data_IF_894006608380
#
_entry.id   IF_894006608380
#
_cell.length_a   1.000
_cell.length_b   1.000
_cell.length_c   1.000
_cell.angle_alpha   90.00
_cell.angle_beta   90.00
_cell.angle_gamma   90.00
#
_symmetry.space_group_name_H-M   'P 1'
#
loop_
_entity.id
_entity.type
_entity.pdbx_description
1 polymer ?
#
# COMPACT_ATOMS: atom_id res chain seq x y z
N UNK A 1 -1.49 -26.88 -33.17
CA UNK A 1 -2.34 -26.50 -31.85
C UNK A 1 -2.10 -25.12 -31.60
N UNK A 2 -3.13 -24.18 -31.61
CA UNK A 2 -2.87 -22.58 -30.93
C UNK A 2 -2.76 -23.15 -29.69
N UNK A 3 -1.56 -22.69 -28.89
CA UNK A 3 -1.15 -22.48 -27.49
C UNK A 3 0.14 -23.16 -26.84
N UNK A 4 0.65 -23.28 -27.87
CA UNK A 4 2.27 -23.53 -27.74
C UNK A 4 2.75 -22.26 -27.23
N UNK A 5 3.06 -21.78 -25.76
CA UNK A 5 3.31 -21.02 -25.17
C UNK A 5 5.09 -21.43 -25.30
N UNK A 6 5.64 -20.45 -26.35
CA UNK A 6 7.26 -19.58 -26.58
C UNK A 6 8.22 -20.38 -25.42
N UNK A 7 7.54 -19.86 -23.64
CA UNK A 7 8.55 -19.97 -22.69
C UNK A 7 7.61 -20.73 -21.48
N UNK A 8 8.37 -21.10 -20.67
CA UNK A 8 7.88 -22.06 -19.26
C UNK A 8 7.08 -21.19 -18.32
N UNK A 9 6.04 -21.76 -18.10
CA UNK A 9 5.56 -21.00 -16.59
C UNK A 9 6.23 -20.80 -15.75
N UNK A 10 5.92 -19.74 -14.82
CA UNK A 10 6.53 -19.85 -13.55
C UNK A 10 5.34 -19.52 -12.73
N UNK A 11 4.79 -19.98 -11.69
CA UNK A 11 3.84 -20.07 -10.64
C UNK A 11 4.28 -19.90 -9.56
N UNK A 12 3.22 -18.73 -8.99
CA UNK A 12 3.47 -18.62 -7.12
C UNK A 12 2.25 -18.74 -6.60
N UNK A 13 2.27 -19.00 -5.11
CA UNK A 13 1.45 -19.24 -4.25
C UNK A 13 0.89 -18.13 -2.95
N UNK A 14 0.89 -17.15 -3.23
CA UNK A 14 0.97 -16.12 -2.47
C UNK A 14 -0.35 -16.01 -1.63
N UNK A 15 0.15 -16.24 -0.43
CA UNK A 15 -1.01 -15.53 0.86
C UNK A 15 -1.71 -14.66 0.91
N UNK A 16 -3.45 -14.95 1.54
CA UNK A 16 -4.21 -14.36 0.67
C UNK A 16 -4.12 -12.40 0.51
N UNK A 17 -3.14 -12.29 1.82
CA UNK A 17 -2.77 -10.65 1.87
C UNK A 17 -1.79 -10.63 0.74
N UNK A 18 -0.63 -11.21 0.57
CA UNK A 18 0.04 -11.09 -0.30
C UNK A 18 -0.12 -11.31 -1.74
N UNK A 19 -1.61 -11.51 -2.18
CA UNK A 19 -2.35 -11.87 -3.57
C UNK A 19 -2.72 -10.49 -3.73
N UNK A 20 -3.78 -9.74 -2.30
CA UNK A 20 -4.31 -8.40 -2.54
C UNK A 20 -3.00 -7.24 -2.56
N UNK A 21 -1.81 -7.37 -2.00
CA UNK A 21 -0.84 -6.29 -2.21
C UNK A 21 -0.28 -6.52 -3.50
N UNK A 22 -0.41 -7.86 -4.25
CA UNK A 22 -0.09 -8.06 -5.74
C UNK A 22 -0.74 -7.39 -6.64
N UNK A 23 -1.93 -7.01 -6.30
CA UNK A 23 -3.02 -6.63 -7.20
C UNK A 23 -3.65 -5.66 -7.10
N UNK A 24 -2.95 -5.23 -5.52
CA UNK A 24 -2.78 -3.26 -5.96
C UNK A 24 -1.91 -2.58 -6.67
N UNK A 25 -0.63 -3.53 -6.27
CA UNK A 25 0.34 -2.91 -6.79
C UNK A 25 0.63 -3.09 -8.34
N UNK A 26 0.12 -4.03 -9.13
CA UNK A 26 -0.59 -4.61 -10.35
C UNK A 26 -1.15 -3.15 -10.88
N UNK A 27 -2.18 -3.15 -10.38
CA UNK A 27 -3.54 -1.85 -10.84
C UNK A 27 -2.75 -0.40 -11.14
N UNK A 28 -2.00 -0.29 -9.70
CA UNK A 28 -1.50 1.04 -10.03
C UNK A 28 -0.06 1.49 -10.32
N UNK A 29 0.30 0.34 -10.99
CA UNK A 29 1.37 0.79 -12.07
C UNK A 29 1.39 0.71 -13.22
N UNK A 30 0.41 1.20 -13.71
CA UNK A 30 0.10 1.38 -15.21
C UNK A 30 0.43 0.36 -15.96
N UNK A 31 0.65 -0.92 -15.62
CA UNK A 31 1.41 -2.50 -16.44
C UNK A 31 0.26 -2.96 -16.48
N UNK A 32 0.28 -4.15 -17.23
CA UNK A 32 -0.81 -5.25 -17.29
C UNK A 32 -0.21 -6.23 -15.90
N UNK A 33 -0.92 -7.17 -15.28
CA UNK A 33 -0.35 -7.54 -13.96
C UNK A 33 0.98 -8.69 -14.54
N UNK A 34 0.69 -9.52 -15.64
CA UNK A 34 1.86 -10.30 -15.94
C UNK A 34 3.11 -9.27 -16.27
N UNK A 35 2.76 -7.92 -17.08
CA UNK A 35 4.40 -7.34 -17.03
C UNK A 35 4.90 -6.59 -15.89
N UNK A 36 3.76 -6.76 -14.53
CA UNK A 36 4.20 -5.81 -13.25
C UNK A 36 4.69 -7.38 -12.94
N UNK A 37 4.54 -8.29 -12.90
CA UNK A 37 5.00 -9.53 -12.08
C UNK A 37 6.82 -9.59 -12.64
N UNK A 38 6.65 -10.00 -14.10
CA UNK A 38 7.62 -9.90 -14.82
C UNK A 38 9.21 -9.33 -14.31
N UNK A 39 8.75 -7.67 -14.45
CA UNK A 39 9.41 -6.36 -14.09
C UNK A 39 10.00 -6.14 -13.12
N UNK A 40 8.78 -6.78 -11.84
CA UNK A 40 8.91 -6.79 -10.25
C UNK A 40 10.11 -7.82 -9.95
N UNK A 41 10.30 -8.76 -10.57
CA UNK A 41 11.08 -9.98 -10.23
C UNK A 41 12.34 -9.36 -11.25
N UNK A 42 12.93 -9.11 -11.59
CA UNK A 42 13.71 -8.62 -12.88
C UNK A 42 14.51 -7.58 -11.76
N UNK A 43 13.95 -6.77 -12.06
CA UNK A 43 14.38 -5.37 -11.32
C UNK A 43 14.38 -4.92 -9.91
N UNK A 44 13.60 -5.81 -8.94
CA UNK A 44 13.35 -5.52 -7.68
C UNK A 44 12.51 -4.42 -7.06
N UNK A 45 12.25 -3.73 -8.46
CA UNK A 45 11.59 -1.49 -8.05
C UNK A 45 11.22 -1.75 -9.14
N UNK A 46 9.65 -1.43 -9.18
CA UNK A 46 8.80 -1.01 -10.48
C UNK A 46 8.75 0.48 -10.02
N UNK A 47 9.89 1.09 -10.87
CA UNK A 47 9.23 2.60 -10.88
C UNK A 47 7.59 2.66 -11.49
N UNK A 48 7.03 3.60 -10.98
CA UNK A 48 5.82 4.07 -11.73
C UNK A 48 6.35 5.43 -12.62
N UNK A 49 5.98 5.16 -13.95
CA UNK A 49 5.79 5.83 -14.82
C UNK A 49 5.12 7.11 -14.91
N UNK A 50 5.81 7.90 -14.60
CA UNK A 50 4.65 9.33 -14.65
C UNK A 50 4.16 10.01 -15.80
N UNK A 51 3.44 8.94 -15.93
CA UNK A 51 2.20 9.56 -17.13
C UNK A 51 0.65 9.91 -16.45
N UNK A 52 0.39 11.07 -17.78
CA UNK A 52 -1.34 11.52 -16.77
C UNK A 52 -2.15 10.69 -16.45
N UNK A 53 -1.86 9.62 -17.57
CA UNK A 53 -3.20 8.60 -17.43
C UNK A 53 -2.83 7.80 -15.91
N UNK A 54 -1.89 7.19 -15.79
CA UNK A 54 -1.57 6.87 -14.60
C UNK A 54 -1.59 7.64 -13.05
N UNK A 55 -1.29 8.90 -13.43
CA UNK A 55 -1.62 9.68 -12.23
C UNK A 55 -3.00 9.80 -12.37
N UNK A 56 -4.22 10.05 -13.17
CA UNK A 56 -5.15 9.83 -12.89
C UNK A 56 -5.61 8.48 -12.93
N UNK A 57 -5.56 7.50 -12.82
CA UNK A 57 -6.04 6.28 -11.64
C UNK A 57 -5.61 6.45 -10.54
N UNK A 58 -4.60 6.78 -10.26
CA UNK A 58 -4.03 6.77 -8.75
C UNK A 58 -5.21 7.97 -7.93
N UNK A 59 -5.36 8.92 -8.80
CA UNK A 59 -6.68 9.84 -8.46
C UNK A 59 -7.88 9.34 -8.22
N UNK A 60 -8.35 8.37 -8.99
CA UNK A 60 -9.58 8.14 -9.11
C UNK A 60 -9.86 6.59 -7.92
N UNK A 61 -9.04 6.19 -7.98
CA UNK A 61 -8.60 5.25 -6.64
C UNK A 61 -8.75 5.67 -5.21
N UNK A 62 -8.22 7.04 -5.56
CA UNK A 62 -8.05 7.67 -4.07
C UNK A 62 -9.40 8.17 -3.73
N UNK A 63 -10.37 8.57 -4.60
CA UNK A 63 -11.35 9.21 -4.90
C UNK A 63 -12.57 8.33 -5.02
N UNK A 64 -12.35 6.77 -5.20
CA UNK A 64 -13.33 5.85 -5.11
C UNK A 64 -13.09 5.34 -3.28
N UNK A 65 -11.86 5.38 -2.68
CA UNK A 65 -11.97 4.72 -1.40
C UNK A 65 -12.28 6.08 -0.50
N UNK A 66 -11.97 7.27 -0.88
CA UNK A 66 -12.85 8.45 0.12
C UNK A 66 -14.19 8.09 -0.23
N UNK A 67 -15.17 7.74 -0.92
CA UNK A 67 -16.46 7.66 -1.18
C UNK A 67 -16.89 6.74 -0.18
N UNK A 68 -16.39 5.66 -0.40
CA UNK A 68 -16.53 4.35 0.31
C UNK A 68 -16.62 4.41 1.77
N UNK A 69 -15.26 5.12 2.18
CA UNK A 69 -14.92 5.05 3.52
C UNK A 69 -16.19 6.26 3.69
N UNK A 70 -16.78 7.74 3.27
CA UNK A 70 -17.71 8.16 3.60
C UNK A 70 -19.03 7.94 3.47
N UNK A 71 -19.63 6.63 2.47
CA UNK A 71 -20.69 6.17 2.60
C UNK A 71 -20.81 5.10 4.02
N UNK A 72 -19.58 4.10 4.46
CA UNK A 72 -19.53 3.24 5.55
C UNK A 72 -19.63 3.88 6.51
N UNK A 73 -19.23 5.13 6.98
CA UNK A 73 -19.20 6.31 8.01
C UNK A 73 -21.04 6.92 8.20
N UNK A 74 -21.17 6.96 6.90
CA UNK A 74 -22.94 7.51 6.84
C UNK A 74 -23.19 6.61 7.67
N UNK A 75 -23.53 5.33 6.82
CA UNK A 75 -24.64 4.07 7.40
C UNK A 75 -24.28 4.05 8.87
N UNK A 76 -22.81 3.65 9.40
CA UNK A 76 -22.36 3.88 10.87
C UNK A 76 -23.19 4.78 11.46
N UNK A 77 -23.09 6.09 11.28
CA UNK A 77 -23.90 6.90 12.20
C UNK A 77 -25.62 6.60 11.85
N UNK A 78 -26.26 6.28 10.57
CA UNK A 78 -27.65 5.73 10.55
C UNK A 78 -28.06 4.64 11.39
N UNK A 79 -27.06 3.69 11.95
CA UNK A 79 -27.18 2.90 12.89
C UNK A 79 -27.21 0.96 12.03
N UNK A 80 -26.33 1.81 10.87
CA UNK A 80 -26.28 0.23 10.02
C UNK A 80 -24.89 0.18 9.77
N UNK A 81 -24.48 -1.26 9.54
CA UNK A 81 -23.24 -1.51 9.12
C UNK A 81 -23.28 -2.38 7.93
N UNK A 82 -23.29 -1.87 6.54
CA UNK A 82 -23.51 -2.44 5.64
C UNK A 82 -22.51 -3.94 5.11
N UNK A 83 -21.71 -4.17 6.13
CA UNK A 83 -20.77 -5.19 5.48
C UNK A 83 -20.75 -6.57 6.40
N UNK A 84 -20.38 -7.09 5.93
CA UNK A 84 -19.62 -8.74 6.94
C UNK A 84 -18.33 -8.45 7.38
N UNK A 85 -17.41 -8.88 8.38
CA UNK A 85 -16.42 -8.88 9.19
C UNK A 85 -15.67 -9.23 7.60
N UNK A 86 -15.53 -9.93 6.83
CA UNK A 86 -14.56 -10.53 5.96
C UNK A 86 -14.45 -9.54 5.28
N UNK A 87 -15.63 -8.79 4.66
CA UNK A 87 -15.38 -7.90 3.61
C UNK A 87 -15.20 -6.71 3.98
N UNK A 88 -15.38 -6.53 5.00
CA UNK A 88 -14.83 -4.95 6.21
C UNK A 88 -13.18 -5.39 5.91
N UNK A 89 -12.60 -6.95 6.68
CA UNK A 89 -11.29 -6.63 6.66
C UNK A 89 -10.28 -6.65 5.52
N UNK A 90 -11.08 -7.51 4.21
CA UNK A 90 -10.57 -7.21 3.22
C UNK A 90 -10.48 -5.52 2.65
N UNK A 91 -11.41 -4.88 2.19
CA UNK A 91 -11.51 -4.07 2.04
C UNK A 91 -10.38 -3.02 3.26
N UNK A 92 -10.61 -3.01 3.97
CA UNK A 92 -9.21 -2.82 4.95
C UNK A 92 -8.14 -2.83 4.67
N UNK A 93 -7.58 -4.11 4.07
CA UNK A 93 -6.77 -4.94 3.96
C UNK A 93 -6.12 -3.89 2.97
N UNK A 94 -7.37 -3.62 1.36
CA UNK A 94 -6.80 -2.67 0.11
C UNK A 94 -6.76 -1.68 0.53
N UNK A 95 -7.39 -1.38 1.48
CA UNK A 95 -6.85 0.48 1.92
C UNK A 95 -5.35 0.59 2.24
N UNK A 96 -5.20 -0.20 3.22
CA UNK A 96 -3.84 -0.05 3.80
C UNK A 96 -2.68 -0.44 2.78
N UNK A 97 -3.14 -1.48 1.91
CA UNK A 97 -2.39 -1.84 0.67
C UNK A 97 -2.01 -0.42 0.17
N UNK A 98 -3.14 0.01 -0.83
CA UNK A 98 -3.35 1.07 -1.38
C UNK A 98 -2.58 2.31 -1.04
N UNK A 99 -2.29 2.46 0.36
CA UNK A 99 -1.44 3.84 1.33
C UNK A 99 -0.50 3.33 0.96
N UNK A 100 0.20 2.36 1.71
CA UNK A 100 1.17 1.83 1.44
C UNK A 100 2.17 1.73 -0.05
N UNK A 101 1.30 1.74 -0.99
CA UNK A 101 1.87 1.88 -2.84
C UNK A 101 1.85 3.32 -2.74
N UNK A 102 1.12 3.83 -2.70
CA UNK A 102 1.10 5.50 -2.92
C UNK A 102 1.98 5.97 -2.29
N UNK A 103 2.78 5.73 -1.08
CA UNK A 103 3.83 6.38 0.01
C UNK A 103 4.70 5.47 -0.56
N UNK A 104 5.43 4.53 -1.01
CA UNK A 104 6.33 3.76 -2.31
C UNK A 104 6.40 4.73 -3.69
N UNK A 105 5.21 4.72 -4.37
CA UNK A 105 5.65 5.50 -5.37
C UNK A 105 5.83 7.10 -5.23
N UNK A 106 5.47 7.48 -3.81
CA UNK A 106 5.83 9.45 -3.71
C UNK A 106 7.52 9.27 -3.21
N UNK A 107 7.80 7.97 -2.66
CA UNK A 107 9.14 7.79 -1.91
C UNK A 107 9.91 8.03 -3.48
N UNK A 108 9.80 6.96 -4.09
CA UNK A 108 10.16 6.75 -5.59
C UNK A 108 10.57 7.70 -6.73
N UNK A 109 9.27 8.65 -6.11
CA UNK A 109 9.53 9.86 -7.27
C UNK A 109 10.33 10.92 -6.77
N UNK A 110 11.46 11.30 -5.06
CA UNK A 110 11.52 11.54 -5.00
C UNK A 110 12.69 12.38 -5.36
N UNK A 111 13.39 11.37 -6.69
CA UNK A 111 14.30 12.17 -7.00
C UNK A 111 14.24 13.17 -8.02
N UNK A 112 12.51 13.54 -8.59
CA UNK A 112 12.38 14.70 -9.42
C UNK A 112 12.32 15.88 -8.77
N UNK A 113 12.45 15.93 -7.16
CA UNK A 113 12.40 17.26 -6.42
C UNK A 113 13.77 16.93 -5.93
N UNK A 114 15.28 15.89 -6.51
CA UNK A 114 16.44 16.30 -6.12
C UNK A 114 16.39 16.08 -4.38
N UNK A 115 15.29 15.44 -3.53
CA UNK A 115 15.27 14.37 -2.90
C UNK A 115 15.78 13.08 -2.68
N UNK A 116 16.54 12.94 -1.71
CA UNK A 116 16.51 11.27 -1.04
C UNK A 116 15.07 10.74 -0.19
N UNK A 117 14.63 9.90 -0.88
CA UNK A 117 13.47 9.25 -0.11
C UNK A 117 14.11 8.46 1.05
N UNK A 118 13.09 8.76 2.27
CA UNK A 118 13.43 8.49 3.54
C UNK A 118 13.61 7.14 3.73
N UNK A 119 14.41 6.90 4.63
CA UNK A 119 14.95 5.47 4.87
C UNK A 119 14.26 4.69 5.93
N UNK A 120 13.08 3.65 4.91
CA UNK A 120 12.02 2.86 6.06
C UNK A 120 12.35 1.44 6.42
N UNK A 121 13.63 1.27 6.91
CA UNK A 121 13.94 -0.08 7.21
C UNK A 121 14.61 -1.03 6.22
N UNK A 122 14.54 -2.35 6.32
CA UNK A 122 14.86 -3.13 5.91
C UNK A 122 13.29 -3.69 5.00
N UNK A 123 13.52 -4.51 4.33
CA UNK A 123 12.22 -5.18 3.56
C UNK A 123 11.58 -5.95 4.60
N UNK A 124 11.70 -6.53 5.84
CA UNK A 124 11.33 -7.49 6.54
C UNK A 124 10.79 -6.52 7.66
N UNK A 125 11.75 -5.49 7.94
CA UNK A 125 10.77 -4.80 9.24
C UNK A 125 9.78 -4.05 8.67
N UNK A 126 9.41 -3.97 6.94
CA UNK A 126 8.47 -3.49 6.52
C UNK A 126 7.37 -4.54 6.59
N UNK A 127 7.88 -5.40 5.93
CA UNK A 127 6.65 -6.78 5.91
C UNK A 127 6.62 -6.79 7.77
N UNK A 128 7.00 -6.88 8.53
CA UNK A 128 6.03 -7.40 9.45
C UNK A 128 5.71 -6.38 10.19
N UNK A 129 5.65 -4.59 10.36
CA UNK A 129 4.59 -3.70 10.37
C UNK A 129 3.83 -4.12 9.61
N UNK A 130 3.56 -4.44 8.02
CA UNK A 130 2.28 -4.63 7.66
C UNK A 130 1.57 -6.15 8.50
N UNK A 131 2.50 -6.96 8.46
CA UNK A 131 1.39 -7.91 9.04
C UNK A 131 0.68 -7.11 10.60
N UNK A 132 1.76 -6.57 11.55
CA UNK A 132 1.28 -6.12 12.52
C UNK A 132 -0.11 -5.28 12.00
N UNK A 133 -0.27 -4.54 11.49
CA UNK A 133 -1.16 -3.94 11.03
C UNK A 133 -2.43 -4.14 10.22
N UNK A 134 -2.19 -5.69 9.68
CA UNK A 134 -3.14 -6.33 9.63
C UNK A 134 -4.01 -7.36 10.20
N UNK A 135 -3.04 -7.44 11.70
CA UNK A 135 -3.78 -8.46 13.22
C UNK A 135 -4.17 -7.49 13.48
N UNK A 136 -3.84 -6.17 13.79
CA UNK A 136 -4.99 -5.31 14.08
C UNK A 136 -5.76 -4.80 13.56
N UNK A 137 -6.13 -5.39 12.02
CA UNK A 137 -7.69 -4.81 11.67
C UNK A 137 -8.43 -6.24 11.92
N UNK A 138 -7.73 -7.39 11.53
CA UNK A 138 -8.51 -8.85 12.31
C UNK A 138 -8.88 -8.72 13.41
N UNK A 139 -8.12 -8.30 14.48
CA UNK A 139 -8.55 -8.34 16.15
C UNK A 139 -8.83 -6.53 16.15
N UNK A 140 -9.99 -6.74 15.98
CA UNK A 140 -10.41 -5.01 16.78
C UNK A 140 -10.25 -4.70 18.24
N UNK A 141 -10.62 -5.88 19.01
CA UNK A 141 -10.47 -5.59 20.26
C UNK A 141 -9.54 -6.40 20.84
N UNK A 142 -8.46 -6.71 21.89
CA UNK A 142 -8.28 -7.10 22.34
C UNK A 142 -7.88 -6.35 24.00
N UNK A 143 -7.94 -5.29 24.18
CA UNK A 143 -7.99 -4.59 25.28
C UNK A 143 -8.66 -2.80 25.07
N UNK A 144 -10.19 -3.16 26.09
CA UNK A 144 -10.86 -2.04 26.07
C UNK A 144 -10.38 -0.97 26.56
N UNK A 145 -9.82 -0.26 25.74
CA UNK A 145 -8.82 1.06 25.48
C UNK A 145 -9.27 2.18 24.45
N UNK A 146 -9.71 2.89 24.94
CA UNK A 146 -10.11 4.31 23.81
C UNK A 146 -8.38 4.60 23.02
N UNK A 147 -8.44 4.22 21.84
CA UNK A 147 -7.38 4.99 21.45
C UNK A 147 -7.19 6.55 21.80
N UNK A 148 -6.64 7.07 22.64
CA UNK A 148 -6.38 8.37 22.75
C UNK A 148 -6.41 9.12 21.51
N UNK A 149 -6.40 10.45 21.44
CA UNK A 149 -5.98 11.71 20.48
C UNK A 149 -4.18 11.46 19.91
N UNK A 150 -4.18 12.03 18.87
CA UNK A 150 -3.21 12.01 18.37
C UNK A 150 -1.86 12.62 19.37
N UNK A 151 -0.77 12.07 19.21
CA UNK A 151 0.60 12.79 19.39
C UNK A 151 1.36 12.40 18.41
N UNK A 152 1.54 13.23 17.14
CA UNK A 152 2.41 13.46 16.30
C UNK A 152 3.63 13.84 17.25
N UNK A 153 4.83 13.53 17.18
CA UNK A 153 6.21 14.20 18.25
C UNK A 153 7.00 12.71 17.56
N UNK A 154 7.93 12.39 16.51
CA UNK A 154 8.80 11.53 16.61
C UNK A 154 9.95 12.22 15.54
N UNK A 155 10.30 13.99 15.97
CA UNK A 155 11.37 14.53 15.44
C UNK A 155 12.68 13.76 15.86
N UNK A 156 13.38 12.98 14.98
CA UNK A 156 14.53 12.68 14.97
C UNK A 156 15.25 13.85 15.04
N UNK A 157 15.89 14.21 16.00
CA UNK A 157 17.07 15.02 15.91
C UNK A 157 18.44 14.64 15.06
N UNK A 158 18.25 15.24 14.10
CA UNK A 158 19.82 15.33 13.09
C UNK A 158 20.23 16.35 14.15
N UNK A 159 21.47 15.66 14.82
CA UNK A 159 22.76 16.58 15.37
C UNK A 159 23.61 17.01 14.51
N UNK A 160 23.40 18.09 14.12
CA UNK A 160 24.35 19.26 13.58
C UNK A 160 25.23 19.31 14.26
N UNK A 161 26.69 18.78 13.80
CA UNK A 161 27.80 19.12 14.82
C UNK A 161 28.51 19.95 13.94
N UNK A 162 28.39 21.13 14.16
CA UNK A 162 29.08 22.04 13.80
C UNK A 162 30.11 21.70 12.98
N UNK A 163 30.92 22.92 11.89
CA UNK A 163 32.44 23.18 11.64
C UNK A 163 33.40 23.74 12.58
N UNK A 164 34.82 23.17 12.00
CA UNK A 164 35.77 24.08 12.48
C UNK A 164 37.10 23.70 11.77
N UNK A 165 37.13 23.74 10.55
CA UNK A 165 38.18 24.66 10.07
C UNK A 165 38.12 24.79 8.92
#
# INVERSE_FOLDING_TARGET
MPGVHKNKTIAFRPEEWERIIIEEKAALSGMSKKDFIAKSCIYSNICVVGSKVNIKKILDTIQEMKYSLTEISSSISAGDFPLSEETFTEMSLRYVSLCSIIIDILDGASYLFDKKPPFRGSVLEREEHLKQLLESIGNPVKDGTPIQDGSIMGQKKCDGGDETQ
#
